data_IF_737647215648
#
_entry.id   IF_737647215648
#
_cell.length_a   1.000
_cell.length_b   1.000
_cell.length_c   1.000
_cell.angle_alpha   90.00
_cell.angle_beta   90.00
_cell.angle_gamma   90.00
#
_symmetry.space_group_name_H-M   'P 1'
#
loop_
_entity.id
_entity.type
_entity.pdbx_description
1 polymer ?
#
# COMPACT_ATOMS: atom_id res chain seq x y z
N UNK A 1 -22.04 -20.95 4.89
CA UNK A 1 -22.46 -19.79 4.39
C UNK A 1 -22.15 -19.06 3.38
N UNK A 2 -22.19 -18.79 1.98
CA UNK A 2 -21.52 -17.60 1.35
C UNK A 2 -22.14 -16.36 1.53
N UNK A 3 -20.77 -15.73 1.38
CA UNK A 3 -20.44 -14.16 1.67
C UNK A 3 -21.35 -13.63 0.70
N UNK A 4 -21.79 -12.52 0.83
CA UNK A 4 -22.82 -11.65 -0.06
C UNK A 4 -22.13 -10.91 -0.91
N UNK A 5 -22.53 -10.80 -2.32
CA UNK A 5 -21.47 -9.95 -3.42
C UNK A 5 -21.34 -8.36 -2.58
N UNK A 6 -20.14 -7.47 -2.40
CA UNK A 6 -19.81 -6.22 -1.30
C UNK A 6 -19.66 -6.88 0.48
N UNK A 7 -19.78 -7.68 0.49
CA UNK A 7 -19.25 -7.75 2.17
C UNK A 7 -17.59 -7.89 2.06
N UNK A 8 -17.33 -6.68 3.20
CA UNK A 8 -15.51 -6.76 3.77
C UNK A 8 -15.36 -7.84 4.60
N UNK A 9 -15.29 -8.67 4.20
CA UNK A 9 -14.28 -9.51 5.71
C UNK A 9 -12.74 -9.24 5.77
N UNK A 10 -13.00 -8.59 7.08
CA UNK A 10 -11.35 -8.38 7.40
C UNK A 10 -10.18 -9.68 6.99
N UNK A 11 -9.19 -9.85 6.68
CA UNK A 11 -8.37 -11.24 7.47
C UNK A 11 -8.19 -11.29 8.58
N UNK A 12 -8.63 -12.60 9.26
CA UNK A 12 -7.72 -12.85 10.46
C UNK A 12 -6.30 -12.67 10.50
N UNK A 13 -5.79 -12.61 11.89
CA UNK A 13 -4.62 -12.69 12.71
C UNK A 13 -3.74 -13.87 11.62
N UNK A 14 -4.22 -15.12 11.49
CA UNK A 14 -4.06 -16.50 11.20
C UNK A 14 -3.47 -16.18 9.45
N UNK A 15 -4.53 -15.65 8.86
CA UNK A 15 -4.16 -15.64 7.25
C UNK A 15 -3.48 -14.57 6.77
N UNK A 16 -3.01 -13.52 7.93
CA UNK A 16 -1.91 -12.36 8.17
C UNK A 16 -0.61 -13.16 7.99
N UNK A 17 -0.31 -14.24 9.02
CA UNK A 17 0.34 -15.18 8.68
C UNK A 17 1.14 -16.13 7.87
N UNK A 18 0.24 -16.30 7.04
CA UNK A 18 0.05 -17.43 5.80
C UNK A 18 1.34 -17.04 5.20
N UNK A 19 2.08 -17.95 4.53
CA UNK A 19 3.32 -17.92 3.52
C UNK A 19 2.82 -17.25 2.00
N UNK A 20 3.74 -16.06 2.06
CA UNK A 20 2.82 -14.73 0.74
C UNK A 20 2.98 -15.59 -0.50
N UNK A 21 3.67 -16.44 -0.57
CA UNK A 21 4.38 -16.97 -1.93
C UNK A 21 4.86 -18.25 -1.71
N UNK A 22 4.69 -19.04 -3.16
CA UNK A 22 4.42 -20.58 -2.98
C UNK A 22 5.06 -20.54 -4.62
N UNK A 23 6.91 -21.12 -4.58
CA UNK A 23 7.83 -22.02 -2.94
C UNK A 23 8.06 -20.64 -2.15
N UNK A 24 8.16 -20.95 -0.80
CA UNK A 24 8.32 -19.52 0.23
C UNK A 24 9.60 -18.83 -0.08
N UNK A 25 9.13 -17.55 -0.32
CA UNK A 25 10.68 -16.23 -0.51
C UNK A 25 11.04 -15.42 0.58
N UNK A 26 12.55 -15.74 0.61
CA UNK A 26 13.43 -14.57 1.55
C UNK A 26 13.45 -13.07 1.06
N UNK A 27 13.11 -12.89 -0.16
CA UNK A 27 13.24 -11.55 -0.79
C UNK A 27 12.48 -11.72 -1.93
N UNK A 28 11.29 -10.56 -1.74
CA UNK A 28 10.44 -9.71 -2.94
C UNK A 28 10.74 -8.51 -3.01
N UNK A 29 10.37 -8.18 -4.77
CA UNK A 29 10.63 -6.87 -4.99
C UNK A 29 9.36 -6.49 -5.72
N UNK A 30 8.48 -5.43 -5.14
CA UNK A 30 7.29 -5.34 -6.21
C UNK A 30 7.69 -4.06 -6.78
N UNK A 31 6.61 -4.08 -7.87
CA UNK A 31 6.76 -2.04 -8.62
C UNK A 31 5.34 -2.31 -8.97
N UNK A 32 4.86 -1.04 -8.70
CA UNK A 32 3.87 -0.32 -9.45
C UNK A 32 3.80 -0.24 -11.00
N UNK A 33 2.91 -0.47 -12.04
CA UNK A 33 2.69 -0.81 -13.02
C UNK A 33 2.75 0.83 -13.31
N UNK A 34 2.44 1.93 -12.64
CA UNK A 34 2.45 3.58 -12.92
C UNK A 34 3.82 3.88 -13.52
N UNK A 35 3.99 4.46 -14.45
CA UNK A 35 5.06 5.30 -14.68
C UNK A 35 5.66 6.92 -13.06
N UNK A 36 4.72 6.76 -13.06
CA UNK A 36 5.27 7.92 -11.81
C UNK A 36 5.47 6.64 -10.35
N UNK A 37 5.05 5.69 -10.66
CA UNK A 37 5.40 4.61 -8.98
C UNK A 37 6.45 3.92 -9.18
N UNK A 38 6.97 3.73 -10.63
CA UNK A 38 8.03 2.84 -11.09
C UNK A 38 9.09 3.02 -10.47
N UNK A 39 10.01 4.34 -10.30
CA UNK A 39 10.52 4.72 -8.99
C UNK A 39 10.80 4.66 -7.56
N UNK A 40 9.65 3.82 -6.83
CA UNK A 40 9.24 3.33 -5.66
C UNK A 40 9.62 1.64 -5.66
N UNK A 41 10.20 1.02 -6.10
CA UNK A 41 10.45 -0.24 -6.00
C UNK A 41 9.70 -0.70 -4.62
N UNK A 42 9.13 -1.87 -4.12
CA UNK A 42 8.83 -2.17 -2.96
C UNK A 42 9.86 -3.44 -2.45
N UNK A 43 10.66 -3.21 -1.77
CA UNK A 43 12.00 -4.28 -1.33
C UNK A 43 11.84 -4.82 -0.20
N UNK A 44 10.91 -6.08 -0.02
CA UNK A 44 11.21 -6.83 1.33
C UNK A 44 11.88 -8.00 1.40
N UNK A 45 12.73 -8.08 2.54
CA UNK A 45 13.00 -8.93 2.96
C UNK A 45 12.70 -9.77 4.28
N UNK A 46 13.41 -10.74 4.07
CA UNK A 46 12.69 -11.81 5.65
C UNK A 46 13.07 -10.76 6.61
N UNK A 47 12.60 -10.87 8.04
CA UNK A 47 13.29 -9.80 9.00
C UNK A 47 14.64 -10.50 9.63
N UNK A 48 15.58 -9.90 10.03
CA UNK A 48 16.30 -9.93 10.37
C UNK A 48 16.43 -11.08 12.08
N UNK A 49 16.05 -11.11 12.61
CA UNK A 49 15.57 -11.57 13.91
C UNK A 49 15.42 -13.07 13.57
N UNK A 50 14.31 -13.25 12.86
CA UNK A 50 14.30 -15.00 11.79
C UNK A 50 16.32 -15.22 11.34
N UNK A 51 17.14 -14.57 11.29
CA UNK A 51 18.61 -15.59 11.04
C UNK A 51 18.86 -15.68 12.79
N UNK A 52 18.50 -15.50 13.74
CA UNK A 52 19.03 -16.14 14.62
C UNK A 52 18.60 -16.88 15.34
N UNK A 53 17.97 -18.31 13.86
CA UNK A 53 17.98 -19.56 14.67
C UNK A 53 18.40 -20.08 13.46
N UNK A 54 19.79 -20.85 13.64
CA UNK A 54 20.17 -21.86 12.87
C UNK A 54 19.06 -22.92 12.23
N UNK A 55 18.65 -23.16 10.96
CA UNK A 55 18.47 -23.73 10.20
C UNK A 55 16.38 -23.77 9.56
N UNK A 56 15.74 -22.41 9.86
CA UNK A 56 14.31 -22.35 9.74
C UNK A 56 14.30 -20.68 9.62
N UNK A 57 14.54 -19.85 8.57
CA UNK A 57 14.02 -18.59 8.74
C UNK A 57 12.49 -18.49 7.90
N UNK A 58 11.90 -18.01 8.72
CA UNK A 58 10.02 -18.13 8.36
C UNK A 58 9.76 -17.23 7.18
N UNK A 59 9.42 -17.50 6.02
CA UNK A 59 9.13 -16.71 4.87
C UNK A 59 8.55 -15.42 4.53
N UNK A 60 8.45 -14.52 4.07
CA UNK A 60 7.53 -13.90 3.84
C UNK A 60 6.54 -14.01 4.23
N UNK A 61 5.55 -13.49 5.15
CA UNK A 61 4.23 -13.40 5.00
C UNK A 61 3.47 -12.09 4.79
N UNK A 62 2.03 -12.83 4.50
CA UNK A 62 1.22 -11.93 3.39
C UNK A 62 0.82 -10.58 4.16
N UNK A 63 0.86 -10.74 5.87
CA UNK A 63 1.07 -9.07 6.93
C UNK A 63 2.08 -8.43 6.39
N UNK A 64 3.28 -8.96 5.72
CA UNK A 64 4.33 -7.84 5.93
C UNK A 64 4.20 -7.52 4.27
N UNK A 65 3.72 -8.18 3.33
CA UNK A 65 3.49 -7.69 1.68
C UNK A 65 2.63 -6.62 1.96
N UNK A 66 1.47 -6.89 2.40
CA UNK A 66 0.18 -5.90 2.85
C UNK A 66 0.82 -4.88 3.38
N UNK A 67 1.32 -4.80 4.77
CA UNK A 67 1.92 -3.88 5.50
C UNK A 67 3.23 -2.90 4.49
N UNK A 68 3.85 -3.61 3.73
CA UNK A 68 5.08 -3.36 2.99
C UNK A 68 4.18 -2.10 1.87
N UNK A 69 3.45 -2.55 1.00
CA UNK A 69 2.59 -1.88 0.33
C UNK A 69 1.82 -0.62 0.65
N UNK A 70 1.10 -0.73 2.12
CA UNK A 70 0.61 0.41 2.66
C UNK A 70 1.58 1.05 3.21
N UNK A 71 2.44 0.87 4.04
CA UNK A 71 3.65 1.86 3.92
C UNK A 71 3.87 2.78 3.00
N UNK A 72 4.58 2.27 1.93
CA UNK A 72 5.32 2.36 0.81
C UNK A 72 4.36 3.61 -0.17
N UNK A 73 2.72 3.05 -0.59
CA UNK A 73 2.23 4.24 -0.74
C UNK A 73 1.87 4.80 0.11
N UNK A 74 2.03 4.88 1.27
CA UNK A 74 1.29 6.07 2.47
C UNK A 74 2.25 6.83 2.78
N UNK A 75 3.88 6.94 2.01
CA UNK A 75 5.24 7.74 1.89
C UNK A 75 4.68 8.90 0.91
N UNK A 76 4.97 10.23 1.76
CA UNK A 76 4.94 11.49 1.06
C UNK A 76 6.13 11.81 -0.12
N UNK A 77 5.44 12.22 -1.20
CA UNK A 77 6.23 12.58 -2.60
C UNK A 77 7.37 13.95 -1.98
N UNK A 78 8.56 13.42 -2.73
CA UNK A 78 9.45 14.51 -2.86
C UNK A 78 9.06 15.91 -3.78
N UNK A 79 9.44 17.28 -3.68
CA UNK A 79 9.09 18.45 -4.34
C UNK A 79 9.29 18.25 -5.53
N UNK A 80 10.16 17.35 -6.09
CA UNK A 80 10.71 17.09 -7.10
C UNK A 80 9.82 16.27 -8.48
N UNK A 81 8.98 15.47 -7.30
CA UNK A 81 7.52 14.44 -7.85
C UNK A 81 6.84 15.21 -8.40
N UNK A 82 6.87 16.34 -7.27
CA UNK A 82 5.38 17.12 -7.35
C UNK A 82 5.61 18.24 -9.03
N UNK A 83 7.21 18.91 -8.81
CA UNK A 83 7.05 18.91 -10.04
C UNK A 83 7.15 18.58 -11.30
N UNK A 84 7.34 17.39 -11.59
CA UNK A 84 7.33 16.71 -12.48
C UNK A 84 5.72 16.99 -12.75
N UNK A 85 4.87 17.04 -12.00
CA UNK A 85 3.70 16.90 -12.56
C UNK A 85 3.31 17.95 -13.80
N UNK A 86 2.25 17.55 -14.78
CA UNK A 86 1.81 18.58 -15.58
C UNK A 86 0.46 19.10 -15.24
N UNK A 87 0.29 20.36 -15.39
CA UNK A 87 -1.28 21.14 -14.68
C UNK A 87 -2.49 20.21 -14.62
N UNK A 88 -2.62 19.36 -15.50
CA UNK A 88 -3.84 18.27 -15.20
C UNK A 88 -3.53 17.12 -14.75
N UNK A 89 -2.31 16.77 -14.44
CA UNK A 89 -2.06 15.76 -13.08
C UNK A 89 -2.05 16.60 -11.58
N UNK A 90 -1.24 17.81 -11.62
CA UNK A 90 -1.39 18.06 -10.52
C UNK A 90 -2.80 18.54 -10.02
N UNK A 91 -3.77 18.60 -11.07
CA UNK A 91 -5.18 18.77 -11.00
C UNK A 91 -5.57 17.71 -9.97
N UNK A 92 -5.16 16.46 -10.71
CA UNK A 92 -5.82 15.03 -10.28
C UNK A 92 -5.56 14.42 -9.12
N UNK A 93 -3.73 14.95 -8.74
CA UNK A 93 -3.35 14.59 -8.11
C UNK A 93 -3.80 15.37 -6.44
N UNK A 94 -4.04 16.97 -7.11
CA UNK A 94 -4.55 17.89 -5.78
C UNK A 94 -6.12 17.23 -5.32
N UNK A 95 -6.92 16.79 -6.29
CA UNK A 95 -8.14 16.10 -5.94
C UNK A 95 -8.05 14.77 -4.88
N UNK A 96 -7.38 13.80 -5.46
CA UNK A 96 -7.09 12.99 -4.56
C UNK A 96 -6.47 12.97 -3.53
N UNK A 97 -5.75 13.86 -3.06
CA UNK A 97 -5.09 14.37 -2.09
C UNK A 97 -6.50 14.60 -1.17
N UNK A 98 -7.35 15.55 -1.53
CA UNK A 98 -8.23 16.52 -0.66
C UNK A 98 -9.27 14.96 -0.36
N UNK A 99 -9.60 14.31 -1.31
CA UNK A 99 -10.57 12.88 -0.92
C UNK A 99 -9.73 11.89 -0.12
N UNK A 100 -8.60 11.98 -0.07
CA UNK A 100 -8.32 11.13 1.00
C UNK A 100 -7.90 11.72 2.78
N UNK A 101 -7.92 12.69 2.64
CA UNK A 101 -7.70 13.38 4.03
C UNK A 101 -9.27 13.34 4.69
N UNK A 102 -10.00 14.03 3.52
CA UNK A 102 -11.65 13.99 4.13
C UNK A 102 -11.91 12.62 4.48
N UNK A 103 -10.97 11.42 3.69
CA UNK A 103 -11.37 9.67 3.91
C UNK A 103 -11.30 9.62 5.57
N UNK A 104 -9.94 9.27 5.32
CA UNK A 104 -8.90 9.26 6.70
C UNK A 104 -9.68 10.45 8.10
N UNK A 105 -10.18 11.29 7.92
CA UNK A 105 -10.77 12.14 8.96
C UNK A 105 -11.76 11.79 9.47
N UNK A 106 -12.62 11.13 8.62
CA UNK A 106 -14.28 10.52 8.71
C UNK A 106 -13.81 8.75 8.62
N UNK A 107 -12.68 8.35 8.94
CA UNK A 107 -12.79 6.85 8.51
C UNK A 107 -12.04 6.49 10.10
N UNK A 108 -12.53 7.20 11.44
CA UNK A 108 -11.47 6.46 12.53
C UNK A 108 -12.85 5.78 13.37
N UNK A 109 -12.76 4.49 13.24
CA UNK A 109 -12.89 3.64 13.99
C UNK A 109 -14.21 3.68 15.75
N UNK A 110 -14.76 3.28 15.61
CA UNK A 110 -15.74 2.48 16.67
C UNK A 110 -16.19 3.37 17.42
N UNK A 111 -17.05 4.28 17.51
CA UNK A 111 -17.77 5.65 18.11
C UNK A 111 -17.08 7.04 18.30
N UNK A 112 -15.98 7.41 17.90
CA UNK A 112 -15.44 8.76 18.20
C UNK A 112 -16.43 10.02 17.63
N UNK A 113 -17.44 10.76 18.13
CA UNK A 113 -17.61 11.50 17.28
C UNK A 113 -17.53 12.12 17.02
N UNK A 114 -18.31 12.68 15.62
CA UNK A 114 -17.62 13.89 14.66
C UNK A 114 -17.86 15.44 14.80
N UNK A 115 -17.41 15.35 16.12
CA UNK A 115 -16.51 16.65 16.51
C UNK A 115 -15.27 16.97 16.06
N UNK A 116 -14.16 16.10 15.70
CA UNK A 116 -13.02 16.05 15.85
C UNK A 116 -12.46 15.94 14.21
N UNK A 117 -12.99 15.62 13.59
CA UNK A 117 -12.73 15.37 12.00
C UNK A 117 -12.16 16.34 11.42
N UNK A 118 -12.33 17.84 11.85
CA UNK A 118 -11.46 19.01 11.42
C UNK A 118 -10.15 18.71 11.67
N UNK A 119 -10.01 18.58 12.72
CA UNK A 119 -9.08 18.67 13.50
C UNK A 119 -7.62 17.34 12.51
N UNK A 120 -8.49 16.06 12.20
CA UNK A 120 -7.86 15.58 11.93
C UNK A 120 -7.55 15.22 10.14
N UNK A 121 -8.95 16.29 9.71
CA UNK A 121 -8.59 16.68 8.40
C UNK A 121 -7.03 17.40 8.33
N UNK A 122 -7.06 17.99 9.44
CA UNK A 122 -6.03 19.58 9.02
C UNK A 122 -4.78 18.42 9.90
N UNK A 123 -4.51 17.61 10.08
CA UNK A 123 -3.66 16.66 10.51
C UNK A 123 -2.70 15.84 9.20
N UNK A 124 -4.56 15.53 8.50
CA UNK A 124 -4.01 14.42 7.51
C UNK A 124 -3.80 15.26 5.75
N UNK A 125 -4.23 16.63 6.26
CA UNK A 125 -3.31 17.56 4.97
C UNK A 125 -2.13 18.00 5.84
N UNK A 126 -1.75 18.15 6.73
CA UNK A 126 -0.24 18.35 7.31
C UNK A 126 0.97 17.35 6.96
N UNK A 127 0.36 16.27 6.52
CA UNK A 127 1.18 15.04 6.19
C UNK A 127 1.48 15.12 4.85
N UNK A 128 0.92 15.95 3.94
CA UNK A 128 1.06 16.41 2.33
C UNK A 128 0.47 15.37 1.64
N UNK A 129 1.02 15.30 0.28
CA UNK A 129 0.69 14.41 -0.70
C UNK A 129 1.38 13.33 -0.71
N UNK A 130 0.75 12.14 -0.73
CA UNK A 130 1.36 10.95 -0.50
C UNK A 130 1.40 9.68 -1.61
N UNK A 131 2.16 8.93 -2.12
CA UNK A 131 2.19 8.10 -3.35
C UNK A 131 0.67 7.50 -4.14
N UNK A 132 0.20 7.21 -3.11
CA UNK A 132 -1.41 6.79 -2.99
C UNK A 132 -1.88 7.53 -4.00
N UNK A 133 -1.36 9.18 -3.34
CA UNK A 133 -2.74 10.28 -4.44
C UNK A 133 -2.14 10.06 -5.97
N UNK A 134 -1.24 9.60 -6.12
CA UNK A 134 -0.83 9.63 -7.50
C UNK A 134 -1.50 8.02 -8.39
N UNK A 135 -2.43 7.75 -7.46
CA UNK A 135 -3.33 6.21 -7.69
C UNK A 135 -4.65 7.09 -8.38
N UNK A 136 -4.94 8.47 -8.13
CA UNK A 136 -5.74 9.40 -8.41
C UNK A 136 -7.28 8.92 -8.03
N UNK A 137 -7.30 7.92 -6.85
CA UNK A 137 -8.45 7.53 -6.52
C UNK A 137 -9.05 5.59 -6.69
N UNK A 138 -7.88 5.50 -7.95
CA UNK A 138 -7.50 4.03 -7.43
C UNK A 138 -6.72 3.45 -6.60
N UNK A 139 -7.34 3.44 -5.18
CA UNK A 139 -6.46 2.62 -4.08
C UNK A 139 -6.46 1.42 -3.46
N UNK A 140 -7.68 0.88 -4.54
CA UNK A 140 -8.16 -0.96 -4.27
C UNK A 140 -6.93 -1.70 -4.55
N UNK A 141 -6.03 -2.15 -3.67
CA UNK A 141 -5.40 -3.43 -3.48
C UNK A 141 -5.99 -4.33 -4.10
N UNK A 142 -6.16 -5.06 -5.24
CA UNK A 142 -6.56 -6.73 -6.74
C UNK A 142 -5.52 -7.60 -6.30
N UNK A 143 -4.42 -7.41 -6.13
CA UNK A 143 -3.55 -8.73 -5.75
C UNK A 143 -1.42 -8.62 -6.36
N UNK A 144 -1.08 -9.20 -6.47
CA UNK A 144 0.24 -9.25 -6.94
C UNK A 144 0.29 -9.93 -8.39
N UNK A 145 0.82 -9.67 -9.26
CA UNK A 145 0.72 -10.65 -10.81
C UNK A 145 2.36 -10.50 -11.13
N UNK A 146 3.08 -11.91 -11.24
CA UNK A 146 4.42 -12.16 -11.80
C UNK A 146 4.62 -11.25 -13.03
N UNK A 147 5.83 -10.99 -13.10
CA UNK A 147 6.35 -10.36 -14.33
C UNK A 147 6.62 -11.17 -15.14
N UNK A 148 6.19 -11.88 -16.24
CA UNK A 148 6.76 -12.78 -16.95
C UNK A 148 7.73 -12.58 -17.65
N UNK A 149 8.55 -10.89 -18.07
CA UNK A 149 9.37 -10.33 -18.72
C UNK A 149 10.38 -10.69 -17.69
N UNK A 150 10.47 -10.74 -16.27
CA UNK A 150 11.46 -10.78 -15.09
C UNK A 150 11.93 -12.04 -14.95
N UNK A 151 13.23 -12.43 -15.01
CA UNK A 151 13.45 -14.03 -14.40
C UNK A 151 13.93 -14.15 -13.48
N UNK A 152 14.21 -12.58 -12.77
CA UNK A 152 14.24 -12.54 -11.08
C UNK A 152 12.66 -12.73 -10.09
N UNK A 153 11.58 -12.64 -10.97
CA UNK A 153 10.57 -13.04 -10.54
C UNK A 153 9.82 -11.85 -9.94
N UNK A 154 9.87 -10.36 -10.05
CA UNK A 154 9.52 -8.85 -9.63
C UNK A 154 8.08 -9.37 -9.76
N UNK A 155 7.17 -9.14 -8.64
CA UNK A 155 6.19 -8.68 -8.33
C UNK A 155 5.52 -7.26 -9.05
N UNK A 156 4.25 -7.60 -9.84
CA UNK A 156 3.40 -6.29 -9.88
C UNK A 156 2.11 -5.70 -9.07
N UNK A 157 2.17 -4.61 -8.91
CA UNK A 157 0.98 -4.59 -8.39
C UNK A 157 -0.39 -4.00 -8.93
N UNK A 158 -1.75 -5.01 -8.53
CA UNK A 158 -2.75 -4.60 -9.09
C UNK A 158 -3.68 -3.47 -8.54
N UNK A 159 -4.10 -2.53 -9.14
CA UNK A 159 -4.87 -1.52 -8.22
C UNK A 159 -5.83 -0.91 -9.31
N UNK A 160 -7.09 -0.99 -8.51
CA UNK A 160 -8.26 -0.09 -9.29
C UNK A 160 -8.96 0.79 -8.64
#
# INVERSE_FOLDING_TARGET
MPLRAGEKVGLSAEELREVAFYPPRMSLRIMHPSPRLAFYPIDLKAPESALASPGTFPPIAIGDVLVAIHRSLHTRITPDDWAALSAEEEASVGQAFTRRCRKEAVASTDGVPAADWKERETDARNDGVKRVDFLMGKSEFKGLVRDDADPDGVLRLLTE
#
